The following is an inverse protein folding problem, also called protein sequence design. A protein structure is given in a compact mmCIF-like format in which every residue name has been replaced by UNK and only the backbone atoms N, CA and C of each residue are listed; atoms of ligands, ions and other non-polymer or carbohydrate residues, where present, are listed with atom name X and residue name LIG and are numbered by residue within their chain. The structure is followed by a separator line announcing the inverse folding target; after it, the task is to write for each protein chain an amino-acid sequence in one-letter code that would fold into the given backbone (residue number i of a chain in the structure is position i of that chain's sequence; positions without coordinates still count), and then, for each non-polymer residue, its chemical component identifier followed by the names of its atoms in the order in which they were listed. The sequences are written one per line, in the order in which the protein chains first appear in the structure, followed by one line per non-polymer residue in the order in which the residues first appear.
data_IF_851342587409
#
_entry.id   IF_851342587409
#
_cell.length_a   1.000
_cell.length_b   1.000
_cell.length_c   1.000
_cell.angle_alpha   90.00
_cell.angle_beta   90.00
_cell.angle_gamma   90.00
#
_symmetry.space_group_name_H-M   'P 1'
#
loop_
_entity.id
_entity.type
_entity.pdbx_description
1 polymer ?
#
# COMPACT_ATOMS: atom_id res chain seq x y z
N UNK A 1 -1.07 -1.06 28.52
CA UNK A 1 -1.28 -1.66 27.74
C UNK A 1 -3.11 -0.93 26.86
N UNK A 2 -2.82 -0.13 25.84
CA UNK A 2 -4.24 0.48 25.83
C UNK A 2 -5.02 -0.84 24.35
N UNK A 3 -6.20 -1.66 25.73
CA UNK A 3 -6.66 -2.55 24.87
C UNK A 3 -7.19 -2.47 23.22
N UNK A 4 -6.79 -3.11 22.29
CA UNK A 4 -6.75 -3.31 20.98
C UNK A 4 -8.91 -2.97 21.22
N UNK A 5 -8.66 -1.72 20.01
CA UNK A 5 -9.99 -1.21 19.22
C UNK A 5 -10.90 -2.22 19.17
N UNK A 6 -12.10 -3.05 19.70
CA UNK A 6 -12.48 -4.32 18.62
C UNK A 6 -13.26 -4.36 17.74
N UNK A 7 -13.76 -2.58 16.98
CA UNK A 7 -13.92 -2.16 16.27
C UNK A 7 -13.30 -1.93 14.85
N UNK A 8 -11.70 -1.50 15.42
CA UNK A 8 -10.59 -2.18 14.39
C UNK A 8 -10.18 -3.49 13.95
N UNK A 9 -10.69 -4.39 14.70
CA UNK A 9 -10.31 -6.07 14.47
C UNK A 9 -11.38 -6.03 13.70
N UNK A 10 -12.59 -5.61 13.79
CA UNK A 10 -13.73 -6.24 13.15
C UNK A 10 -13.29 -5.65 11.61
N UNK A 11 -12.27 -4.61 11.12
CA UNK A 11 -12.59 -4.04 10.04
C UNK A 11 -11.37 -5.08 9.82
N UNK A 12 -10.07 -4.72 10.75
CA UNK A 12 -9.06 -5.71 9.85
C UNK A 12 -9.38 -6.94 9.27
N UNK A 13 -10.28 -7.70 10.24
CA UNK A 13 -10.81 -9.11 9.25
C UNK A 13 -11.51 -9.02 8.32
N UNK A 14 -12.35 -8.54 8.23
CA UNK A 14 -12.86 -7.95 6.99
C UNK A 14 -12.12 -7.11 5.92
N UNK A 15 -10.91 -6.57 5.70
CA UNK A 15 -10.80 -6.03 4.87
C UNK A 15 -9.06 -8.08 4.80
N UNK A 16 -9.50 -8.42 5.26
CA UNK A 16 -8.34 -9.86 5.02
C UNK A 16 -9.33 -10.78 4.13
N UNK A 17 -10.81 -10.64 4.47
CA UNK A 17 -11.81 -11.47 4.37
C UNK A 17 -11.71 -11.13 2.73
N UNK A 18 -11.41 -9.89 2.22
CA UNK A 18 -12.33 -9.31 0.84
C UNK A 18 -11.36 -9.11 0.44
N UNK A 19 -9.93 -9.19 0.70
CA UNK A 19 -8.44 -8.37 -0.22
C UNK A 19 -8.54 -9.18 -1.60
N UNK A 20 -8.80 -10.12 -2.19
CA UNK A 20 -8.80 -10.42 -3.35
C UNK A 20 -9.35 -9.87 -4.32
N UNK A 21 -10.80 -9.39 -3.54
CA UNK A 21 -12.20 -8.62 -4.55
C UNK A 21 -11.52 -6.51 -4.54
N UNK A 22 -11.02 -6.59 -3.35
CA UNK A 22 -10.33 -5.34 -2.79
C UNK A 22 -9.42 -5.27 -4.01
N UNK A 23 -7.83 -5.99 -4.50
CA UNK A 23 -7.03 -6.39 -5.22
C UNK A 23 -7.96 -5.98 -6.64
N UNK A 24 -8.39 -6.80 -7.05
CA UNK A 24 -9.36 -7.16 -8.35
C UNK A 24 -9.53 -5.67 -8.77
N UNK A 25 -10.57 -5.05 -7.53
CA UNK A 25 -11.15 -3.84 -7.98
C UNK A 25 -10.17 -2.53 -8.29
N UNK A 26 -9.07 -2.52 -7.00
CA UNK A 26 -8.46 -0.78 -7.22
C UNK A 26 -7.50 -1.68 -9.01
N UNK A 27 -6.65 -2.80 -9.16
CA UNK A 27 -5.72 -2.94 -10.19
C UNK A 27 -6.87 -2.49 -11.26
N UNK A 28 -8.30 -2.89 -11.28
CA UNK A 28 -8.99 -2.47 -12.56
C UNK A 28 -9.09 -1.18 -12.84
N UNK A 29 -9.00 -0.23 -11.64
CA UNK A 29 -9.19 0.99 -11.60
C UNK A 29 -7.90 1.41 -11.98
N UNK A 30 -6.77 1.25 -11.94
CA UNK A 30 -5.42 1.55 -12.47
C UNK A 30 -5.23 0.92 -13.49
N UNK A 31 -5.65 0.10 -14.39
CA UNK A 31 -5.65 -0.82 -15.62
C UNK A 31 -6.26 0.13 -16.43
N UNK A 32 -7.64 0.65 -15.98
CA UNK A 32 -8.61 1.97 -17.07
C UNK A 32 -7.38 2.99 -17.70
N UNK A 33 -6.73 3.62 -17.02
CA UNK A 33 -5.68 4.29 -17.07
C UNK A 33 -4.18 4.51 -17.69
N UNK A 34 -3.33 3.05 -17.36
CA UNK A 34 -2.72 2.77 -17.95
C UNK A 34 -2.49 2.39 -19.27
N UNK A 35 -1.79 3.91 -19.77
CA UNK A 35 -1.88 4.20 -21.36
C UNK A 35 -1.12 3.41 -21.93
N UNK A 36 -1.23 1.95 -22.02
CA UNK A 36 -0.12 1.02 -23.36
C UNK A 36 1.31 0.81 -23.15
N UNK A 37 2.38 1.59 -22.22
CA UNK A 37 3.81 1.75 -22.28
C UNK A 37 3.96 1.36 -20.94
N UNK A 38 3.02 0.86 -19.62
CA UNK A 38 3.47 0.44 -18.63
C UNK A 38 4.91 -0.58 -18.52
N UNK A 39 6.09 -0.68 -18.38
CA UNK A 39 7.20 -1.40 -18.49
C UNK A 39 7.31 -2.55 -16.81
N UNK A 40 6.12 -1.85 -16.02
CA UNK A 40 6.48 -2.79 -15.12
C UNK A 40 5.24 -4.49 -15.61
N UNK A 41 5.32 -5.70 -15.02
CA UNK A 41 4.63 -6.56 -15.40
C UNK A 41 3.04 -6.58 -14.34
N UNK A 42 1.89 -7.14 -14.89
CA UNK A 42 1.13 -6.67 -14.37
C UNK A 42 0.57 -7.26 -13.01
N UNK A 43 1.51 -8.87 -13.12
CA UNK A 43 1.13 -9.40 -11.86
C UNK A 43 1.94 -9.02 -11.10
N UNK A 44 3.37 -8.66 -11.36
CA UNK A 44 4.36 -7.87 -9.92
C UNK A 44 3.45 -6.75 -9.79
N UNK A 45 2.66 -6.02 -10.31
CA UNK A 45 1.87 -4.64 -9.72
C UNK A 45 1.08 -5.04 -8.80
N UNK A 46 0.08 -6.34 -9.34
CA UNK A 46 -0.74 -6.68 -8.70
C UNK A 46 -0.90 -7.71 -7.35
N UNK A 47 0.62 -8.01 -7.30
CA UNK A 47 1.20 -8.40 -6.15
C UNK A 47 1.51 -7.27 -5.14
N UNK A 48 1.90 -6.10 -5.59
CA UNK A 48 2.28 -5.22 -4.92
C UNK A 48 1.12 -4.82 -4.14
N UNK A 49 0.20 -4.54 -4.87
CA UNK A 49 -1.31 -3.85 -4.15
C UNK A 49 -1.90 -4.98 -3.13
N UNK A 50 -1.87 -6.13 -3.46
CA UNK A 50 -2.52 -7.44 -2.38
C UNK A 50 -1.59 -6.82 -1.13
N UNK A 51 0.45 -6.69 -1.28
CA UNK A 51 0.62 -6.25 0.22
C UNK A 51 0.50 -5.24 0.83
N UNK A 52 -0.51 -4.11 0.07
CA UNK A 52 -0.34 -2.70 0.26
C UNK A 52 -1.78 -3.35 1.16
N UNK A 53 -2.60 -3.99 0.40
CA UNK A 53 -4.20 -3.96 1.71
C UNK A 53 -3.84 -5.12 2.39
N UNK A 54 -2.76 -5.65 2.38
CA UNK A 54 -2.62 -6.65 3.78
C UNK A 54 -1.58 -6.05 4.73
N UNK A 55 -1.06 -5.01 4.33
CA UNK A 55 -0.04 -3.93 5.35
C UNK A 55 -1.87 -3.00 5.81
N UNK A 56 -2.33 -2.69 5.06
CA UNK A 56 -3.65 -1.50 5.36
C UNK A 56 -4.18 -2.20 6.80
N UNK A 57 -4.95 -3.73 6.26
CA UNK A 57 -5.66 -4.51 7.38
C UNK A 57 -4.55 -4.91 8.66
N UNK A 58 -3.31 -5.24 8.67
CA UNK A 58 -2.52 -5.33 9.66
C UNK A 58 -2.48 -4.06 10.42
N UNK A 59 -2.65 -2.96 10.20
CA UNK A 59 -2.08 -1.55 10.50
C UNK A 59 -3.68 -1.01 11.14
N UNK A 60 -4.68 -1.64 10.58
CA UNK A 60 -5.69 -1.28 11.48
C UNK A 60 -5.98 -2.91 13.14
N UNK A 61 -5.45 -3.74 12.39
CA UNK A 61 -5.43 -5.25 13.44
C UNK A 61 -4.16 -5.08 14.84
N UNK A 62 -3.66 -6.37 15.45
CA UNK A 62 -3.17 -5.84 16.38
C UNK A 62 -1.47 -5.68 16.41
N UNK A 63 -1.10 -5.78 15.52
CA UNK A 63 0.13 -5.33 14.67
C UNK A 63 0.35 -4.25 14.16
N UNK A 64 -0.41 -3.01 14.09
CA UNK A 64 0.01 -1.95 13.77
C UNK A 64 0.84 -1.20 14.12
N UNK A 65 1.33 -1.51 15.20
CA UNK A 65 3.06 -0.96 15.97
C UNK A 65 3.85 -1.55 15.00
N UNK A 66 4.74 -2.33 15.17
CA UNK A 66 5.14 -3.37 14.15
C UNK A 66 5.02 -3.80 12.85
N UNK A 67 3.93 -2.95 12.08
CA UNK A 67 3.72 -3.30 10.66
C UNK A 67 3.89 -1.67 10.28
N UNK A 68 3.87 -0.39 11.21
CA UNK A 68 4.16 0.49 10.41
C UNK A 68 5.69 0.74 9.58
N UNK A 69 6.28 0.34 9.79
CA UNK A 69 8.01 1.19 9.25
C UNK A 69 7.70 -0.08 7.69
N UNK A 70 7.05 -1.18 8.22
CA UNK A 70 7.22 -1.99 6.90
C UNK A 70 6.01 -1.60 5.71
N UNK A 71 4.76 -0.79 6.25
CA UNK A 71 3.83 -0.15 5.80
C UNK A 71 4.27 0.95 5.23
N UNK A 72 5.33 2.11 5.46
CA UNK A 72 5.92 2.69 5.05
C UNK A 72 6.92 2.89 3.76
N UNK A 73 7.57 1.58 4.15
CA UNK A 73 8.69 1.00 2.98
C UNK A 73 7.88 0.72 1.51
N UNK A 74 6.53 0.23 2.00
CA UNK A 74 6.00 -0.41 0.79
C UNK A 74 5.38 0.46 0.05
N UNK A 75 4.90 1.70 0.61
CA UNK A 75 4.39 2.84 0.50
C UNK A 75 5.22 3.62 -0.77
N UNK A 76 6.80 3.75 -0.05
CA UNK A 76 7.73 4.49 -0.71
C UNK A 76 8.19 3.04 -1.64
N UNK A 77 8.27 2.13 -1.74
CA UNK A 77 8.22 1.30 -2.98
C UNK A 77 7.34 1.33 -3.78
N UNK A 78 6.26 1.54 -3.74
CA UNK A 78 4.77 1.97 -4.42
C UNK A 78 5.29 3.03 -5.27
N UNK A 79 5.63 3.84 -4.67
CA UNK A 79 5.95 5.14 -5.22
C UNK A 79 7.32 5.24 -6.20
N UNK A 80 8.24 4.53 -6.19
CA UNK A 80 9.47 4.09 -7.06
C UNK A 80 8.98 3.51 -8.42
N UNK A 81 8.19 2.05 -7.89
CA UNK A 81 7.17 1.76 -8.93
C UNK A 81 6.65 2.65 -9.98
N UNK A 82 5.88 3.40 -9.49
CA UNK A 82 4.92 4.46 -10.34
C UNK A 82 5.91 5.21 -11.01
N UNK A 83 6.88 5.59 -10.48
CA UNK A 83 7.72 6.30 -11.38
C UNK A 83 8.47 5.35 -12.63
N UNK A 84 8.55 4.32 -12.29
CA UNK A 84 8.64 3.23 -13.51
C UNK A 84 7.74 3.20 -14.30
N UNK A 85 6.67 3.41 -13.75
CA UNK A 85 5.29 2.96 -14.76
C UNK A 85 5.36 4.32 -15.56
N UNK A 86 6.05 5.34 -15.55
CA UNK A 86 6.18 6.79 -16.24
C UNK A 86 4.52 8.07 -15.46
N UNK A 87 4.62 7.35 -14.68
CA UNK A 87 3.52 8.19 -13.99
C UNK A 87 3.61 9.74 -13.46
N UNK A 88 2.75 10.36 -13.76
CA UNK A 88 3.08 11.84 -13.20
C UNK A 88 3.03 11.95 -10.92
N UNK A 89 3.85 12.60 -10.89
CA UNK A 89 3.25 12.28 -8.63
C UNK A 89 1.79 12.64 -8.43
N UNK A 90 0.99 13.49 -9.80
CA UNK A 90 -0.35 13.73 -9.25
C UNK A 90 -1.30 12.60 -9.42
N UNK A 91 -0.59 11.53 -10.26
CA UNK A 91 -1.47 10.14 -10.28
C UNK A 91 -0.99 9.77 -9.41
N UNK A 92 -0.16 9.21 -8.93
CA UNK A 92 0.23 8.94 -7.25
C UNK A 92 -1.00 8.85 -6.32
N UNK A 93 -0.84 10.28 -6.22
CA UNK A 93 -2.13 10.75 -4.86
C UNK A 93 -2.77 10.16 -5.29
N UNK A 94 -3.89 9.92 -6.81
CA UNK A 94 -4.53 9.55 -7.15
C UNK A 94 -4.96 8.18 -7.10
N UNK A 95 -4.08 7.71 -7.39
CA UNK A 95 -4.51 5.95 -6.78
C UNK A 95 -4.42 5.68 -5.64
N UNK A 96 -4.09 6.65 -4.72
CA UNK A 96 -3.80 6.50 -3.16
C UNK A 96 -4.90 6.72 -2.62
N UNK A 97 -5.93 8.27 -3.60
CA UNK A 97 -6.89 8.10 -3.01
C UNK A 97 -8.09 6.85 -4.18
N UNK A 98 -7.92 6.45 -4.66
CA UNK A 98 -8.88 5.15 -5.03
C UNK A 98 -8.83 4.41 -3.71
N UNK A 99 -7.25 4.00 -3.20
CA UNK A 99 -7.55 2.61 -2.49
C UNK A 99 -8.58 3.23 -1.14
N UNK A 100 -8.05 4.47 -0.55
CA UNK A 100 -8.91 5.38 0.23
C UNK A 100 -10.64 5.32 0.33
N UNK A 101 -10.50 5.52 -1.25
CA UNK A 101 -12.09 5.00 -1.30
C UNK A 101 -13.04 4.18 -1.48
N UNK A 102 -11.79 3.04 -1.72
CA UNK A 102 -12.15 1.28 -2.30
C UNK A 102 -12.26 0.73 -0.70
N UNK A 103 -11.87 0.80 -0.10
CA UNK A 103 -11.62 0.84 1.95
C UNK A 103 -12.70 1.48 1.95
N UNK A 104 -12.84 2.56 2.33
CA UNK A 104 -14.19 3.05 2.99
C UNK A 104 -15.46 2.66 2.70
N UNK A 105 -15.77 2.36 0.93
CA UNK A 105 -17.16 1.69 0.86
C UNK A 105 -17.02 0.17 1.19
N UNK A 106 -15.87 -0.20 1.18
CA UNK A 106 -15.77 -2.01 2.08
C UNK A 106 -16.11 -1.88 3.28
N UNK A 107 -15.83 -0.90 3.75
CA UNK A 107 -15.69 -1.04 5.72
C UNK A 107 -17.60 -0.04 5.26
N UNK A 108 -18.38 0.70 4.75
CA UNK A 108 -19.11 1.85 4.82
C UNK A 108 -20.27 0.62 5.75
N UNK A 109 -20.61 -0.36 5.65
CA UNK A 109 -22.24 -1.31 6.23
C UNK A 109 -21.55 -1.37 7.79
N UNK A 110 -20.13 -1.97 8.09
CA UNK A 110 -19.50 -2.44 9.12
C UNK A 110 -19.45 -0.88 9.93
N UNK A 111 -19.30 0.16 9.30
CA UNK A 111 -18.99 1.24 10.07
C UNK A 111 -20.56 1.98 10.54
N UNK A 112 -21.42 2.00 9.59
CA UNK A 112 -22.77 2.01 10.17
C UNK A 112 -23.17 1.57 11.12
N UNK A 113 -23.10 0.07 11.34
CA UNK A 113 -23.67 -0.22 12.33
C UNK A 113 -22.95 -0.46 14.05
N UNK A 114 -21.97 0.91 13.73
CA UNK A 114 -21.30 1.51 15.05
C UNK A 114 -22.07 2.29 16.01
N UNK A 115 -21.57 2.55 16.71
CA UNK A 115 -22.20 3.84 17.75
C UNK A 115 -20.93 5.13 16.94
N UNK A 116 -21.63 6.38 16.90
CA UNK A 116 -21.14 7.47 16.12
C UNK A 116 -20.08 7.82 15.92
N UNK A 117 -19.05 7.71 17.84
CA UNK A 117 -17.91 7.98 18.13
C UNK A 117 -16.69 6.55 17.73
N UNK A 118 -17.44 5.28 17.73
CA UNK A 118 -16.44 4.14 17.70
C UNK A 118 -15.91 4.24 15.91
N UNK A 119 -17.50 4.51 14.85
CA UNK A 119 -17.57 4.80 13.48
C UNK A 119 -16.35 5.58 13.22
N UNK A 120 -16.58 7.11 13.38
CA UNK A 120 -15.69 8.35 13.47
C UNK A 120 -14.03 7.62 13.79
N UNK A 121 -13.87 6.55 14.82
CA UNK A 121 -12.53 6.73 15.54
C UNK A 121 -11.93 5.58 14.18
N UNK A 122 -12.74 4.66 13.94
CA UNK A 122 -11.99 4.16 12.75
C UNK A 122 -11.83 4.41 11.31
N UNK A 123 -12.71 5.35 10.88
CA UNK A 123 -12.47 6.33 9.68
C UNK A 123 -11.37 7.12 9.86
N UNK A 124 -11.43 7.90 11.19
CA UNK A 124 -9.88 8.44 11.52
C UNK A 124 -8.84 7.73 11.24
N UNK A 125 -9.00 6.58 12.08
CA UNK A 125 -7.50 5.54 11.78
C UNK A 125 -7.49 5.07 10.54
N UNK A 126 -7.96 4.88 10.02
CA UNK A 126 -7.94 4.13 8.21
C UNK A 126 -7.67 5.50 7.46
N UNK A 127 -8.00 6.38 7.59
CA UNK A 127 -7.47 7.94 6.77
C UNK A 127 -6.31 8.17 7.14
N UNK A 128 -5.63 8.04 8.48
CA UNK A 128 -4.30 8.58 8.80
C UNK A 128 -3.22 7.57 7.95
N UNK A 129 -3.26 6.38 7.77
CA UNK A 129 -2.82 5.32 7.50
C UNK A 129 -2.48 5.71 5.78
N UNK A 130 -3.57 5.82 5.25
CA UNK A 130 -3.55 6.05 3.66
C UNK A 130 -3.04 7.62 3.78
N UNK A 131 -3.30 8.22 3.90
CA UNK A 131 -2.55 9.71 4.64
C UNK A 131 -1.02 9.77 4.16
N UNK A 132 -0.79 9.16 5.59
CA UNK A 132 1.13 8.55 5.48
C UNK A 132 1.41 7.60 4.90
N UNK A 133 0.51 6.72 4.31
CA UNK A 133 0.96 6.38 2.59
C UNK A 133 1.21 7.02 1.57
N UNK A 134 0.49 8.15 1.35
CA UNK A 134 0.41 8.60 0.50
C UNK A 134 1.54 9.65 0.23
N UNK A 135 1.94 9.90 1.28
CA UNK A 135 3.07 10.97 1.54
C UNK A 135 4.34 10.25 1.13
N UNK A 136 4.39 9.25 1.88
CA UNK A 136 5.52 8.25 1.52
C UNK A 136 5.58 7.75 0.22
N UNK A 137 4.84 7.29 -0.64
CA UNK A 137 4.78 6.68 -1.93
C UNK A 137 5.26 8.19 -2.21
N UNK A 138 4.33 9.27 -2.06
CA UNK A 138 5.00 10.72 -3.29
C UNK A 138 6.38 11.08 -2.81
N UNK A 139 6.90 10.67 -1.88
CA UNK A 139 8.41 10.77 -1.34
C UNK A 139 9.20 9.82 -2.09
N UNK A 140 8.94 8.54 -2.06
CA UNK A 140 9.69 7.49 -2.97
C UNK A 140 9.12 7.81 -4.47
N UNK A 141 8.48 8.32 -5.03
CA UNK A 141 8.19 8.45 -6.78
C UNK A 141 9.44 9.79 -6.62
N UNK A 142 9.24 10.79 -5.82
CA UNK A 142 10.05 12.02 -6.02
C UNK A 142 11.86 11.65 -6.13
N UNK A 143 11.99 10.68 -5.23
CA UNK A 143 13.61 10.23 -4.92
C UNK A 143 14.02 9.55 -6.57
N UNK A 144 12.91 8.81 -6.89
CA UNK A 144 13.55 7.82 -8.09
C UNK A 144 13.40 8.27 -9.12
N UNK A 145 12.66 9.62 -9.54
CA UNK A 145 12.66 10.78 -10.66
C UNK A 145 14.01 11.50 -10.58
N UNK A 146 14.18 12.12 -9.07
CA UNK A 146 15.49 12.39 -8.84
C UNK A 146 16.80 11.34 -9.18
N UNK A 147 16.93 10.42 -8.80
CA UNK A 147 17.66 9.14 -9.09
C UNK A 147 18.17 9.56 -10.92
N UNK A 148 16.76 9.17 -11.28
CA UNK A 148 16.86 9.17 -12.69
C UNK A 148 17.37 10.13 -13.88
N UNK A 149 17.24 11.49 -13.06
CA UNK A 149 17.69 12.52 -13.63
C UNK A 149 19.41 12.47 -13.23
N UNK A 150 19.83 12.16 -12.43
CA UNK A 150 21.10 12.65 -12.30
C UNK A 150 22.08 10.61 -12.57
N UNK A 151 21.21 10.18 -12.98
CA UNK A 151 21.57 8.44 -13.86
C UNK A 151 21.64 8.98 -15.63
N UNK A 152 21.14 9.75 -16.13
CA UNK A 152 20.80 10.23 -17.38
C UNK A 152 21.83 10.73 -18.03
N UNK A 153 23.09 10.84 -17.44
CA UNK A 153 24.53 11.61 -18.30
C UNK A 153 24.62 10.73 -19.38
N UNK A 154 24.77 9.94 -20.23
CA UNK A 154 24.52 9.01 -21.12
C UNK A 154 24.17 7.68 -21.45
N UNK A 155 23.22 7.01 -21.38
CA UNK A 155 22.93 5.69 -22.32
C UNK A 155 21.38 5.25 -22.00
N UNK A 156 20.53 5.54 -22.38
CA UNK A 156 19.08 4.97 -22.36
C UNK A 156 18.65 3.63 -23.00
N UNK A 157 19.36 2.09 -22.87
CA UNK A 157 19.05 1.57 -23.46
C UNK A 157 18.77 0.47 -22.59
N UNK A 158 19.56 0.19 -21.31
CA UNK A 158 19.07 -1.14 -20.33
C UNK A 158 18.43 -1.06 -19.18
N UNK A 159 18.29 0.29 -18.57
CA UNK A 159 17.67 0.58 -17.27
C UNK A 159 16.45 0.25 -17.09
N UNK A 160 15.22 -0.02 -18.31
CA UNK A 160 13.99 -0.54 -17.73
C UNK A 160 13.96 -1.71 -17.45
N UNK A 161 15.06 -2.99 -17.63
CA UNK A 161 14.69 -4.26 -17.36
C UNK A 161 15.72 -4.62 -15.55
N UNK A 162 16.48 -3.57 -15.38
CA UNK A 162 16.98 -3.63 -14.31
C UNK A 162 16.19 -3.20 -13.18
N UNK A 163 15.83 -1.65 -13.49
CA UNK A 163 14.40 -1.61 -12.69
C UNK A 163 14.16 -2.08 -12.53
N UNK A 164 12.89 -2.89 -13.23
CA UNK A 164 12.05 -3.86 -13.43
C UNK A 164 12.45 -5.09 -11.77
N UNK A 165 13.92 -5.51 -12.21
CA UNK A 165 14.01 -6.66 -11.54
C UNK A 165 14.54 -6.17 -10.00
N UNK A 166 15.13 -4.80 -9.95
CA UNK A 166 15.10 -4.21 -8.58
C UNK A 166 13.59 -4.16 -8.03
N UNK A 167 12.49 -3.54 -8.75
CA UNK A 167 11.30 -3.82 -7.90
C UNK A 167 10.60 -5.16 -7.55
N UNK A 168 11.15 -6.01 -8.48
CA UNK A 168 10.71 -7.12 -7.71
C UNK A 168 11.38 -7.88 -6.96
N UNK A 169 12.29 -7.42 -6.97
CA UNK A 169 13.60 -7.89 -5.49
C UNK A 169 12.98 -7.32 -4.54
N UNK A 170 12.77 -6.00 -4.63
CA UNK A 170 12.38 -5.89 -3.24
C UNK A 170 11.12 -5.79 -2.90
N UNK A 171 10.15 -6.12 -3.79
CA UNK A 171 9.17 -6.44 -2.85
C UNK A 171 8.72 -8.18 -2.56
N UNK A 172 10.02 -9.07 -2.89
CA UNK A 172 9.75 -10.41 -2.76
C UNK A 172 10.49 -9.93 -0.77
N UNK A 173 11.20 -9.26 -0.66
CA UNK A 173 11.93 -8.77 0.50
C UNK A 173 10.41 -8.23 1.68
N UNK A 174 9.64 -7.44 1.37
CA UNK A 174 8.51 -6.53 1.43
C UNK A 174 7.58 -8.01 2.00
N UNK A 175 7.56 -8.57 1.33
CA UNK A 175 6.68 -9.85 1.55
C UNK A 175 6.79 -10.99 2.26
N UNK A 176 8.61 -11.32 2.27
CA UNK A 176 8.99 -11.55 3.14
C UNK A 176 9.08 -11.19 4.73
N UNK A 177 9.28 -10.22 4.70
CA UNK A 177 9.39 -9.88 6.32
C UNK A 177 7.96 -9.25 6.55
N UNK A 178 6.47 -9.50 5.94
CA UNK A 178 4.70 -9.41 6.12
C UNK A 178 4.73 -10.53 6.81
N UNK A 179 4.80 -11.58 6.36
CA UNK A 179 5.16 -13.16 6.47
C UNK A 179 5.47 -12.94 7.59
N UNK A 180 6.80 -13.04 8.10
CA UNK A 180 7.55 -13.17 9.16
C UNK A 180 7.24 -12.43 10.46
N UNK A 181 5.94 -11.18 10.12
CA UNK A 181 5.61 -10.41 11.06
C UNK A 181 4.27 -10.71 11.60
N UNK A 182 4.15 -11.63 10.73
CA UNK A 182 1.77 -12.05 10.57
C UNK A 182 2.48 -13.65 11.87
N UNK A 183 4.00 -14.06 11.14
CA UNK A 183 4.07 -15.56 12.15
C UNK A 183 4.17 -15.16 13.27
N UNK A 184 5.18 -14.00 14.14
CA UNK A 184 5.75 -13.80 14.93
C UNK A 184 4.56 -13.36 15.95
N UNK A 185 4.05 -14.12 17.38
CA UNK A 185 3.26 -13.50 18.09
C UNK A 185 3.77 -12.04 18.87
N UNK A 186 3.06 -11.05 19.18
CA UNK A 186 2.87 -9.83 19.56
C UNK A 186 4.08 -10.25 20.75
N UNK A 187 5.47 -9.50 20.57
CA UNK A 187 6.10 -9.50 21.71
C UNK A 187 5.05 -9.28 23.25
N UNK A 188 4.81 -10.29 23.96
CA UNK A 188 4.17 -9.88 25.62
C UNK A 188 5.43 -9.06 26.16
N UNK A 189 5.74 -7.58 26.20
CA UNK A 189 6.55 -7.19 26.82
C UNK A 189 5.99 -6.84 28.29
N UNK A 190 6.13 -7.64 29.02
CA UNK A 190 5.60 -7.52 30.65
C UNK A 190 5.92 -6.18 31.43
#
# INVERSE_FOLDING_TARGET
MRASNPALIAASRLLFDRRDALVSEWAGRLGDRASGTSTVPADLMRRHLRLMIDLVAEMAGPLRREGRELWERACEHYGRTAAARGLAAGEVVEEMSQLREILTRELAASVAALKARRALAVLLHLNRVVDRGTTVATAGYTDALVANLFAHDGVPSESNELETADVEKQLVVLEQELSALIASPPSQEM
#
